data_IF_813921090093
#
_entry.id   IF_813921090093
#
_cell.length_a   1.000
_cell.length_b   1.000
_cell.length_c   1.000
_cell.angle_alpha   90.00
_cell.angle_beta   90.00
_cell.angle_gamma   90.00
#
_symmetry.space_group_name_H-M   'P 1'
#
loop_
_entity.id
_entity.type
_entity.pdbx_description
1 polymer ?
#
# COMPACT_ATOMS: atom_id res chain seq x y z
N UNK A 1 -15.36 17.11 -71.49
CA UNK A 1 -16.01 16.14 -70.41
C UNK A 1 -14.82 15.17 -69.97
N UNK A 2 -14.14 15.32 -68.92
CA UNK A 2 -13.29 14.82 -68.17
C UNK A 2 -13.47 15.25 -66.69
N UNK A 3 -13.55 15.53 -65.94
CA UNK A 3 -13.37 15.89 -64.83
C UNK A 3 -12.86 15.16 -63.55
N UNK A 4 -11.64 15.19 -63.34
CA UNK A 4 -10.68 14.16 -62.33
C UNK A 4 -11.27 14.68 -61.05
N UNK A 5 -12.02 14.17 -60.39
CA UNK A 5 -12.27 14.16 -59.16
C UNK A 5 -10.71 13.58 -58.13
N UNK A 6 -9.80 14.63 -57.44
CA UNK A 6 -9.01 14.06 -56.68
C UNK A 6 -9.61 13.58 -55.27
N UNK A 7 -9.63 12.38 -54.86
CA UNK A 7 -10.07 11.55 -53.79
C UNK A 7 -8.79 11.85 -52.38
N UNK A 8 -8.95 12.81 -51.79
CA UNK A 8 -7.95 12.98 -50.65
C UNK A 8 -8.43 12.12 -49.50
N UNK A 9 -7.99 10.70 -49.65
CA UNK A 9 -7.82 9.83 -48.85
C UNK A 9 -6.73 10.56 -47.12
N UNK A 10 -7.67 10.71 -46.39
CA UNK A 10 -6.84 11.20 -45.13
C UNK A 10 -6.73 9.86 -44.44
N UNK A 11 -4.94 9.40 -44.08
CA UNK A 11 -5.45 8.47 -43.09
C UNK A 11 -5.06 8.98 -41.65
N UNK A 12 -5.75 9.30 -40.90
CA UNK A 12 -6.30 9.41 -39.46
C UNK A 12 -5.23 7.88 -39.38
N UNK A 13 -4.02 9.10 -38.30
CA UNK A 13 -3.33 8.51 -37.47
C UNK A 13 -3.76 8.17 -36.08
N UNK A 14 -4.35 6.78 -36.17
CA UNK A 14 -4.64 6.27 -34.74
C UNK A 14 -4.30 6.81 -33.16
N UNK A 15 -4.60 7.56 -33.13
CA UNK A 15 -4.12 8.21 -31.49
C UNK A 15 -3.89 6.99 -30.33
N UNK A 16 -3.15 6.76 -30.06
CA UNK A 16 -3.35 5.95 -29.04
C UNK A 16 -3.89 6.47 -27.52
N UNK A 17 -5.11 5.96 -27.38
CA UNK A 17 -5.66 6.58 -25.68
C UNK A 17 -4.49 6.44 -24.94
N UNK A 18 -4.26 7.66 -24.63
CA UNK A 18 -3.04 7.76 -23.20
C UNK A 18 -4.50 7.15 -21.90
N UNK A 19 -4.11 5.74 -22.02
CA UNK A 19 -4.43 5.38 -20.49
C UNK A 19 -3.46 5.63 -19.25
N UNK A 20 -2.23 6.16 -20.14
CA UNK A 20 -1.61 6.07 -18.78
C UNK A 20 -1.37 7.59 -17.92
N UNK A 21 -1.35 7.64 -16.85
CA UNK A 21 -1.13 9.11 -16.15
C UNK A 21 0.01 9.38 -16.50
N UNK A 22 -0.35 10.78 -16.95
CA UNK A 22 1.42 11.65 -17.14
C UNK A 22 2.37 11.78 -16.23
N UNK A 23 3.77 11.22 -16.05
CA UNK A 23 4.44 11.59 -15.50
C UNK A 23 5.21 12.31 -15.70
N UNK A 24 4.92 13.33 -16.66
CA UNK A 24 5.86 14.39 -17.21
C UNK A 24 5.54 15.27 -16.10
N UNK A 25 4.56 15.88 -14.63
CA UNK A 25 5.20 16.65 -13.91
C UNK A 25 6.25 16.26 -13.01
N UNK A 26 6.90 15.16 -13.11
CA UNK A 26 7.80 14.37 -12.22
C UNK A 26 9.10 15.44 -12.99
N UNK A 27 9.65 15.45 -14.44
CA UNK A 27 10.11 16.09 -14.61
C UNK A 27 10.79 17.58 -14.83
N UNK A 28 9.60 18.47 -14.23
CA UNK A 28 9.60 19.97 -13.30
C UNK A 28 10.05 19.96 -12.28
N UNK A 29 9.99 19.19 -11.44
CA UNK A 29 10.13 19.16 -10.45
C UNK A 29 12.02 18.36 -9.50
N UNK A 30 12.51 17.93 -10.41
CA UNK A 30 13.47 17.62 -10.15
C UNK A 30 14.71 18.62 -10.44
N UNK A 31 15.85 18.99 -9.29
CA UNK A 31 16.61 19.83 -9.56
C UNK A 31 17.59 19.44 -10.80
N UNK A 32 18.16 20.80 -11.11
CA UNK A 32 19.41 20.25 -12.29
C UNK A 32 20.24 19.66 -11.42
N UNK A 33 21.18 18.84 -11.45
CA UNK A 33 22.53 18.35 -10.98
C UNK A 33 23.63 19.55 -11.57
N UNK A 34 24.10 20.17 -10.63
CA UNK A 34 25.07 21.00 -11.35
C UNK A 34 26.07 20.17 -11.70
N UNK A 35 27.16 20.51 -12.81
CA UNK A 35 28.25 19.48 -13.80
C UNK A 35 29.11 19.90 -12.77
N UNK A 36 30.01 18.67 -12.40
CA UNK A 36 30.98 18.82 -11.79
C UNK A 36 32.49 19.58 -12.57
N UNK A 37 32.88 20.54 -12.01
CA UNK A 37 33.73 20.91 -13.00
C UNK A 37 35.22 20.36 -12.16
N UNK A 38 35.55 19.91 -13.45
CA UNK A 38 37.36 19.54 -13.33
C UNK A 38 38.15 20.61 -12.82
N UNK A 39 39.00 20.86 -11.85
CA UNK A 39 39.84 21.84 -11.95
C UNK A 39 41.09 21.06 -11.27
N UNK A 40 42.49 21.33 -12.38
CA UNK A 40 43.73 20.89 -11.68
C UNK A 40 44.63 21.64 -11.19
N UNK A 41 45.64 21.12 -11.19
CA UNK A 41 46.83 21.91 -10.57
C UNK A 41 46.93 22.76 -8.94
N UNK A 42 47.66 22.91 -8.15
CA UNK A 42 49.26 22.15 -8.11
C UNK A 42 49.82 22.47 -6.47
N UNK A 43 50.81 21.57 -5.73
CA UNK A 43 51.93 21.71 -4.83
C UNK A 43 51.89 23.18 -4.30
N UNK A 44 51.86 23.37 -2.81
CA UNK A 44 53.10 23.31 -2.35
C UNK A 44 52.90 23.95 -0.89
N UNK A 45 54.21 23.57 -0.02
CA UNK A 45 54.46 23.97 1.58
C UNK A 45 54.04 24.63 2.77
N UNK A 46 54.26 23.20 3.34
CA UNK A 46 54.46 23.73 4.99
C UNK A 46 55.07 24.73 5.57
N UNK A 47 55.87 24.87 6.63
CA UNK A 47 56.02 24.31 7.70
C UNK A 47 55.59 24.82 9.33
N UNK A 48 55.41 23.96 10.27
CA UNK A 48 55.81 24.25 11.53
C UNK A 48 55.00 25.53 12.60
N UNK A 49 54.60 25.21 13.93
CA UNK A 49 54.33 25.56 14.67
C UNK A 49 53.07 25.32 16.36
N UNK A 50 54.18 24.49 16.96
CA UNK A 50 53.78 23.82 18.29
C UNK A 50 53.11 24.95 19.23
N UNK A 51 52.09 24.13 19.84
CA UNK A 51 51.97 25.06 21.67
C UNK A 51 50.50 23.58 22.26
N UNK A 52 50.86 23.26 23.04
CA UNK A 52 50.20 22.84 23.89
C UNK A 52 49.73 23.94 24.89
N UNK A 53 48.07 23.35 25.46
CA UNK A 53 48.18 23.53 26.24
C UNK A 53 46.56 22.33 26.66
N UNK A 54 46.64 21.85 28.28
CA UNK A 54 45.52 20.88 28.63
C UNK A 54 44.37 22.00 29.50
N UNK A 55 43.23 21.95 29.11
CA UNK A 55 42.62 21.95 30.45
C UNK A 55 41.21 20.76 30.15
N UNK A 56 41.17 20.09 31.33
CA UNK A 56 40.61 19.20 32.16
C UNK A 56 39.22 19.67 32.55
N UNK A 57 37.82 19.66 32.88
CA UNK A 57 36.57 19.89 33.02
C UNK A 57 36.06 18.56 33.26
N UNK A 58 35.90 17.69 34.06
CA UNK A 58 35.18 17.09 34.47
C UNK A 58 33.81 17.29 34.72
N UNK A 59 32.54 17.00 34.63
CA UNK A 59 31.15 16.60 34.89
C UNK A 59 30.48 15.66 34.67
N UNK A 60 30.12 14.27 35.97
CA UNK A 60 29.35 13.77 35.78
C UNK A 60 27.81 13.56 35.28
N UNK A 61 27.54 12.91 34.42
CA UNK A 61 25.91 12.15 35.25
C UNK A 61 25.47 11.26 33.54
N UNK A 62 25.39 9.71 34.61
CA UNK A 62 24.81 8.77 33.99
C UNK A 62 23.49 8.33 34.76
N UNK A 63 22.66 8.50 33.59
CA UNK A 63 21.37 8.18 33.89
C UNK A 63 21.32 6.65 33.75
N UNK A 64 20.93 6.19 34.76
CA UNK A 64 20.61 4.71 35.01
C UNK A 64 19.01 4.53 34.78
N UNK A 65 18.89 3.21 34.07
CA UNK A 65 17.36 2.37 33.58
C UNK A 65 17.13 1.72 34.76
N UNK A 66 15.72 2.16 34.99
CA UNK A 66 14.96 1.42 35.94
C UNK A 66 14.57 0.14 35.83
N UNK A 67 14.94 -1.11 37.04
CA UNK A 67 14.98 -2.37 37.19
C UNK A 67 13.79 -2.63 37.75
N UNK A 68 12.85 -3.39 37.20
CA UNK A 68 11.45 -3.77 37.75
C UNK A 68 11.87 -4.62 38.71
N UNK A 69 11.12 -4.34 40.34
CA UNK A 69 11.47 -5.16 41.45
C UNK A 69 10.37 -6.29 41.00
N UNK A 70 10.85 -7.74 41.62
CA UNK A 70 10.19 -8.92 41.91
C UNK A 70 9.57 -8.78 43.23
N UNK A 71 8.24 -8.98 43.22
CA UNK A 71 7.17 -9.14 44.71
C UNK A 71 7.21 -10.44 45.10
N UNK A 72 8.49 -11.11 45.90
CA UNK A 72 7.91 -12.15 46.78
C UNK A 72 7.73 -11.95 48.10
N UNK A 73 6.44 -12.71 48.51
CA UNK A 73 5.92 -12.49 49.83
C UNK A 73 4.10 -13.13 49.58
N UNK A 74 3.98 -14.00 50.36
CA UNK A 74 4.28 -14.80 51.80
C UNK A 74 3.18 -15.76 51.75
N UNK A 75 4.08 -17.09 51.62
CA UNK A 75 3.43 -18.30 52.25
C UNK A 75 3.48 -18.23 53.36
N UNK A 76 2.13 -19.14 54.21
CA UNK A 76 1.82 -19.56 55.58
C UNK A 76 2.23 -21.02 55.19
N UNK A 77 2.46 -21.12 56.30
CA UNK A 77 2.88 -23.31 56.30
C UNK A 77 1.67 -23.91 56.68
N UNK A 78 1.61 -25.29 56.13
CA UNK A 78 0.95 -26.31 56.13
C UNK A 78 0.28 -26.87 57.21
N UNK A 79 -0.97 -27.43 57.60
CA UNK A 79 -0.96 -28.69 57.61
C UNK A 79 -2.06 -29.64 57.05
N UNK A 80 -1.41 -31.04 56.21
CA UNK A 80 -2.31 -32.21 56.65
C UNK A 80 -3.67 -32.89 57.48
N UNK A 81 -4.83 -32.86 56.21
CA UNK A 81 -5.43 -34.31 56.69
C UNK A 81 -6.76 -33.96 55.69
N UNK A 82 -6.74 -34.65 54.42
CA UNK A 82 -8.08 -36.19 54.79
C UNK A 82 -9.81 -35.79 53.98
N UNK A 83 -9.87 -36.25 52.86
CA UNK A 83 -10.70 -36.44 52.79
C UNK A 83 -12.67 -35.61 52.77
N UNK A 84 -12.75 -35.62 51.69
CA UNK A 84 -14.11 -35.14 51.63
C UNK A 84 -14.72 -35.41 50.06
N UNK A 85 -15.61 -36.13 49.70
CA UNK A 85 -16.16 -36.01 48.99
C UNK A 85 -17.59 -35.38 48.76
N UNK A 86 -17.68 -34.04 47.64
CA UNK A 86 -19.56 -34.32 48.06
C UNK A 86 -19.52 -32.86 46.53
N UNK A 87 -20.13 -33.84 45.37
CA UNK A 87 -20.99 -33.14 44.26
C UNK A 87 -21.42 -31.42 44.62
N UNK A 88 -20.71 -31.02 43.80
CA UNK A 88 -21.75 -29.65 43.37
C UNK A 88 -20.93 -28.76 42.11
N UNK A 89 -21.06 -29.03 40.77
CA UNK A 89 -20.65 -28.01 39.62
C UNK A 89 -21.15 -28.13 38.51
N UNK A 90 -22.49 -27.78 38.99
CA UNK A 90 -23.50 -27.84 37.82
C UNK A 90 -23.22 -26.35 37.06
N UNK A 91 -22.67 -26.32 36.82
CA UNK A 91 -22.27 -25.08 35.39
C UNK A 91 -21.63 -26.19 34.16
N UNK A 92 -22.57 -26.61 33.31
CA UNK A 92 -22.86 -27.63 32.10
C UNK A 92 -22.78 -26.21 31.07
N UNK A 93 -21.26 -25.25 30.73
CA UNK A 93 -20.85 -24.57 30.36
C UNK A 93 -20.99 -25.79 28.59
N UNK A 94 -21.71 -25.87 28.12
CA UNK A 94 -21.92 -26.58 27.13
C UNK A 94 -21.26 -25.59 26.17
N UNK A 95 -20.45 -25.37 26.01
CA UNK A 95 -18.74 -25.30 25.11
C UNK A 95 -18.41 -26.59 24.64
N UNK A 96 -19.16 -27.20 23.42
CA UNK A 96 -18.79 -28.22 23.00
C UNK A 96 -17.65 -28.05 22.20
N UNK A 97 -16.79 -28.63 23.38
CA UNK A 97 -15.70 -28.76 22.04
C UNK A 97 -15.68 -29.74 21.08
N UNK A 98 -15.89 -29.20 19.76
CA UNK A 98 -15.48 -29.75 18.59
C UNK A 98 -14.16 -29.96 18.31
N UNK A 99 -13.34 -30.94 19.17
CA UNK A 99 -12.18 -31.29 18.71
C UNK A 99 -11.88 -32.38 17.25
N UNK A 100 -12.02 -31.03 15.92
CA UNK A 100 -11.68 -31.54 15.20
C UNK A 100 -11.52 -30.42 14.53
N UNK A 101 -9.96 -30.16 13.78
CA UNK A 101 -9.55 -28.29 13.36
C UNK A 101 -10.36 -28.03 12.22
N UNK A 102 -11.63 -28.70 11.53
CA UNK A 102 -12.38 -28.35 10.46
C UNK A 102 -12.96 -27.13 11.04
N UNK A 103 -12.99 -25.67 10.67
CA UNK A 103 -14.14 -24.96 10.82
C UNK A 103 -15.03 -24.85 10.05
N UNK A 104 -16.57 -25.46 11.11
CA UNK A 104 -17.33 -25.51 10.66
C UNK A 104 -18.03 -23.50 10.09
N UNK A 105 -17.72 -23.44 8.54
CA UNK A 105 -17.94 -22.01 7.60
C UNK A 105 -19.81 -22.64 8.05
N UNK A 106 -20.24 -22.08 8.88
CA UNK A 106 -22.04 -21.88 8.73
C UNK A 106 -22.04 -20.84 7.68
N UNK A 107 -22.98 -21.05 6.83
CA UNK A 107 -23.13 -20.30 5.49
C UNK A 107 -23.42 -18.74 6.24
N UNK A 108 -22.41 -17.80 5.97
CA UNK A 108 -22.15 -16.74 6.15
C UNK A 108 -23.50 -15.58 5.23
N UNK A 109 -24.60 -15.21 6.14
CA UNK A 109 -25.37 -14.20 5.37
C UNK A 109 -24.53 -12.81 5.70
N UNK A 110 -24.64 -12.09 4.22
CA UNK A 110 -24.30 -10.68 4.13
C UNK A 110 -23.17 -10.05 4.03
N UNK A 111 -22.05 -11.49 3.69
CA UNK A 111 -20.76 -11.01 3.87
C UNK A 111 -19.86 -10.79 2.44
N UNK A 112 -19.89 -9.67 2.13
CA UNK A 112 -19.52 -8.56 1.16
C UNK A 112 -18.20 -8.51 0.47
N UNK A 113 -17.32 -9.43 1.99
CA UNK A 113 -15.84 -8.52 1.50
C UNK A 113 -15.42 -10.07 0.98
N UNK A 114 -14.65 -9.70 -0.36
CA UNK A 114 -13.50 -10.77 -1.01
C UNK A 114 -12.46 -11.48 -0.06
N UNK A 115 -12.64 -12.91 0.14
CA UNK A 115 -11.29 -13.25 0.87
C UNK A 115 -9.98 -13.08 0.17
N UNK A 116 -10.09 -13.92 -0.81
CA UNK A 116 -8.81 -13.99 -1.74
C UNK A 116 -7.93 -15.34 -1.48
N UNK A 117 -8.34 -15.99 -0.92
CA UNK A 117 -7.44 -16.94 0.42
C UNK A 117 -6.39 -16.42 0.69
N UNK A 118 -6.85 -15.33 1.40
CA UNK A 118 -5.42 -14.83 2.55
C UNK A 118 -6.12 -14.28 3.42
N UNK A 119 -4.81 -14.37 4.41
CA UNK A 119 -5.81 -13.14 5.70
C UNK A 119 -5.63 -11.80 5.71
N UNK A 120 -6.24 -10.93 6.28
CA UNK A 120 -6.92 -9.71 6.39
C UNK A 120 -5.94 -8.86 5.81
N UNK A 121 -4.79 -8.63 7.06
CA UNK A 121 -3.28 -7.97 6.61
C UNK A 121 -2.82 -8.17 5.65
N UNK A 122 -2.63 -9.32 4.71
CA UNK A 122 -1.93 -9.42 3.39
C UNK A 122 -3.07 -9.19 2.47
N UNK A 123 -4.12 -9.43 2.83
CA UNK A 123 -5.23 -8.88 1.82
C UNK A 123 -5.04 -7.08 1.53
N UNK A 124 -5.17 -6.60 3.16
CA UNK A 124 -4.70 -5.12 2.70
C UNK A 124 -3.83 -5.18 1.97
N UNK A 125 -2.49 -5.51 2.44
CA UNK A 125 -1.19 -5.09 1.55
C UNK A 125 -1.42 -5.31 -0.32
N UNK A 126 -2.09 -6.18 -0.86
CA UNK A 126 -1.60 -6.87 -2.16
C UNK A 126 -2.98 -5.82 -2.72
N UNK A 127 -4.27 -5.35 -2.14
CA UNK A 127 -5.20 -4.78 -3.08
C UNK A 127 -4.33 -3.33 -2.89
N UNK A 128 -3.61 -2.75 -1.81
CA UNK A 128 -2.74 -1.22 -1.87
C UNK A 128 -2.16 -1.56 -2.95
N UNK A 129 -1.18 -2.22 -3.44
CA UNK A 129 0.22 -2.90 -4.27
C UNK A 129 -1.02 -2.79 -5.76
N UNK A 130 -1.95 -3.49 -6.11
CA UNK A 130 -2.33 -3.63 -7.26
C UNK A 130 -3.33 -2.46 -7.27
N UNK A 131 -3.90 -1.68 -6.63
CA UNK A 131 -3.94 -0.33 -7.00
C UNK A 131 -2.98 1.23 -7.01
N UNK A 132 -1.81 0.98 -6.53
CA UNK A 132 -0.75 1.47 -6.89
C UNK A 132 -0.27 1.09 -8.65
N UNK A 133 -0.49 0.14 -8.51
CA UNK A 133 0.59 0.03 -10.33
C UNK A 133 -0.58 0.23 -10.91
N UNK A 134 -2.03 -0.21 -10.96
CA UNK A 134 -3.12 0.12 -11.53
C UNK A 134 -2.94 1.86 -12.10
N UNK A 135 -2.78 2.42 -10.51
CA UNK A 135 -2.61 4.13 -11.08
C UNK A 135 -1.40 4.34 -12.01
N UNK A 136 -0.29 3.79 -11.68
CA UNK A 136 1.12 4.11 -12.38
C UNK A 136 0.71 3.88 -13.96
N UNK A 137 -0.18 2.86 -14.39
CA UNK A 137 0.12 2.10 -15.47
C UNK A 137 -0.89 2.21 -16.10
N UNK A 138 -1.87 2.67 -15.80
CA UNK A 138 -3.66 3.01 -16.32
C UNK A 138 -4.06 1.46 -17.08
N UNK A 139 -3.46 0.25 -16.77
CA UNK A 139 -3.80 -1.38 -17.37
C UNK A 139 -2.88 -2.15 -16.69
N UNK A 140 -3.50 -3.75 -16.14
CA UNK A 140 -2.72 -3.97 -15.74
C UNK A 140 -3.25 -5.68 -15.99
N UNK A 141 -2.51 -6.52 -16.11
CA UNK A 141 -2.96 -8.04 -15.98
C UNK A 141 -3.32 -8.66 -14.59
N UNK A 142 -4.27 -9.56 -14.30
CA UNK A 142 -4.71 -9.87 -13.09
C UNK A 142 -5.52 -11.18 -13.02
N UNK A 143 -5.71 -11.60 -12.05
CA UNK A 143 -6.69 -12.63 -12.21
C UNK A 143 -8.00 -11.92 -12.03
N UNK A 144 -9.65 -12.81 -12.59
CA UNK A 144 -10.53 -11.92 -12.51
C UNK A 144 -11.38 -11.71 -10.97
N UNK A 145 -10.89 -12.30 -9.99
CA UNK A 145 -11.22 -12.29 -8.69
C UNK A 145 -10.79 -10.90 -7.82
N UNK A 146 -9.02 -11.05 -8.10
CA UNK A 146 -8.51 -9.55 -7.89
C UNK A 146 -8.32 -8.26 -8.44
N UNK A 147 -8.91 -8.57 -9.89
CA UNK A 147 -9.94 -7.14 -10.32
C UNK A 147 -11.23 -6.77 -9.80
N UNK A 148 -11.81 -7.94 -9.71
CA UNK A 148 -13.48 -7.50 -9.26
C UNK A 148 -12.87 -6.99 -7.76
N UNK A 149 -12.46 -7.28 -6.79
CA UNK A 149 -12.11 -6.87 -5.57
C UNK A 149 -11.26 -5.66 -5.52
N UNK A 150 -10.31 -4.99 -6.42
CA UNK A 150 -9.80 -3.86 -6.31
C UNK A 150 -10.32 -2.58 -6.91
N UNK A 151 -11.20 -3.33 -7.91
CA UNK A 151 -12.85 -1.81 -8.22
C UNK A 151 -13.03 -0.65 -7.20
N UNK A 152 -13.49 -1.45 -6.06
CA UNK A 152 -13.94 -0.90 -4.79
C UNK A 152 -12.60 -0.18 -4.14
N UNK A 153 -11.51 -0.30 -4.52
CA UNK A 153 -10.37 0.47 -3.24
C UNK A 153 -10.02 2.00 -4.77
N UNK A 154 -9.49 1.84 -5.94
CA UNK A 154 -9.54 2.60 -7.34
C UNK A 154 -10.94 3.50 -7.37
N UNK A 155 -12.14 3.41 -7.26
CA UNK A 155 -13.23 3.99 -7.18
C UNK A 155 -13.23 5.40 -6.46
N UNK A 156 -12.59 4.48 -5.12
CA UNK A 156 -12.19 5.51 -4.04
C UNK A 156 -11.43 6.38 -3.57
N UNK A 157 -10.25 5.66 -4.66
CA UNK A 157 -8.98 6.88 -4.45
C UNK A 157 -9.40 8.18 -5.45
N UNK A 158 -10.24 7.32 -6.65
CA UNK A 158 -10.12 8.36 -7.69
C UNK A 158 -11.77 9.42 -7.15
N UNK A 159 -12.64 9.09 -6.59
CA UNK A 159 -13.41 9.89 -5.76
C UNK A 159 -12.91 10.79 -4.57
N UNK A 160 -12.13 10.61 -4.03
CA UNK A 160 -11.23 11.28 -2.99
C UNK A 160 -10.32 12.42 -4.02
N UNK A 161 -10.08 12.29 -4.99
CA UNK A 161 -9.26 13.07 -5.86
C UNK A 161 -10.23 14.10 -6.42
N UNK A 162 -11.19 13.48 -7.10
CA UNK A 162 -12.20 14.50 -7.50
C UNK A 162 -12.95 15.62 -6.33
N UNK A 163 -12.62 15.54 -5.08
CA UNK A 163 -12.73 16.58 -3.77
C UNK A 163 -11.47 17.39 -4.07
N UNK A 164 -10.67 17.04 -3.99
CA UNK A 164 -8.92 17.76 -3.73
C UNK A 164 -8.46 18.16 -2.12
N UNK A 165 -9.61 18.29 -1.52
CA UNK A 165 -9.09 18.65 -0.39
C UNK A 165 -7.75 17.91 0.66
N UNK A 166 -7.15 18.82 1.32
CA UNK A 166 -6.18 18.54 2.07
C UNK A 166 -6.72 17.29 2.67
N UNK A 167 -7.57 16.70 3.65
CA UNK A 167 -7.89 15.85 4.49
C UNK A 167 -7.94 14.50 3.76
N UNK A 168 -8.17 14.36 2.26
CA UNK A 168 -8.52 13.76 1.19
C UNK A 168 -6.78 13.18 1.13
N UNK A 169 -6.05 14.11 0.05
CA UNK A 169 -4.91 14.09 0.51
C UNK A 169 -4.20 13.29 1.43
N UNK A 170 -4.31 13.47 2.36
CA UNK A 170 -3.92 12.37 3.44
C UNK A 170 -4.42 10.92 3.82
N UNK A 171 -5.66 11.08 3.44
CA UNK A 171 -6.09 9.89 3.42
C UNK A 171 -6.03 8.76 1.94
N UNK A 172 -6.00 9.66 1.20
CA UNK A 172 -5.02 8.56 -0.31
C UNK A 172 -3.35 8.41 0.25
N UNK A 173 -2.59 9.26 0.28
CA UNK A 173 -1.07 9.13 1.00
C UNK A 173 -0.77 7.68 1.95
N UNK A 174 -2.30 8.01 2.74
CA UNK A 174 -2.36 6.33 3.84
C UNK A 174 -2.48 4.95 3.01
N UNK A 175 -3.12 5.53 1.99
CA UNK A 175 -3.46 3.74 1.13
C UNK A 175 -2.41 3.82 0.12
N UNK A 176 -2.11 4.43 -0.68
CA UNK A 176 -1.20 4.43 -1.69
C UNK A 176 0.21 4.28 -1.29
N UNK A 177 1.21 3.62 -1.81
CA UNK A 177 2.80 3.76 -1.40
C UNK A 177 3.47 4.23 -2.15
N UNK A 178 3.60 4.82 -2.87
CA UNK A 178 4.31 5.46 -4.08
C UNK A 178 3.69 7.09 -4.06
N UNK A 179 3.76 8.15 -3.17
CA UNK A 179 3.77 9.40 -3.15
C UNK A 179 3.39 10.16 -4.35
N UNK A 180 4.35 9.82 -4.95
CA UNK A 180 4.25 10.82 -6.55
C UNK A 180 3.05 10.73 -7.30
N UNK A 181 2.54 9.09 -7.86
CA UNK A 181 1.04 8.99 -7.61
C UNK A 181 0.19 9.39 -7.23
N UNK A 182 -0.08 10.02 -6.03
CA UNK A 182 -0.92 10.81 -5.30
C UNK A 182 -0.77 12.25 -5.77
N UNK A 183 0.29 12.63 -6.11
CA UNK A 183 0.04 13.74 -6.75
C UNK A 183 -0.10 14.54 -7.79
N UNK A 184 -0.16 12.83 -9.08
CA UNK A 184 -0.31 12.79 -10.20
C UNK A 184 -2.09 12.71 -10.14
N UNK A 185 -2.80 11.71 -9.45
CA UNK A 185 -3.82 11.30 -9.47
C UNK A 185 -4.80 12.45 -9.24
N UNK A 186 -4.68 13.80 -8.35
CA UNK A 186 -5.05 14.75 -7.87
C UNK A 186 -4.75 16.11 -8.80
N UNK A 187 -3.68 16.05 -9.46
CA UNK A 187 -3.98 16.96 -10.84
C UNK A 187 -4.58 16.71 -12.02
N UNK A 188 -4.83 15.44 -12.28
CA UNK A 188 -5.22 14.44 -13.83
C UNK A 188 -6.77 14.36 -13.42
N UNK A 189 -7.00 13.66 -12.65
CA UNK A 189 -8.77 13.03 -12.07
C UNK A 189 -9.92 14.21 -12.38
N UNK A 190 -9.43 15.39 -12.25
CA UNK A 190 -10.80 16.50 -12.10
C UNK A 190 -11.47 16.65 -13.59
N UNK A 191 -10.10 16.91 -14.42
CA UNK A 191 -10.35 16.64 -15.50
C UNK A 191 -10.62 15.76 -16.20
N UNK A 192 -10.08 14.48 -16.08
CA UNK A 192 -10.47 13.02 -17.01
C UNK A 192 -11.76 12.84 -16.28
N UNK A 193 -12.32 13.11 -14.85
CA UNK A 193 -13.17 12.66 -14.43
C UNK A 193 -14.47 12.97 -13.97
N UNK A 194 -14.54 14.68 -14.23
CA UNK A 194 -15.29 15.84 -13.41
C UNK A 194 -16.51 14.90 -13.49
N UNK A 195 -17.07 14.96 -15.40
CA UNK A 195 -18.49 14.73 -15.36
C UNK A 195 -19.06 13.19 -14.92
N UNK A 196 -18.10 12.11 -14.88
CA UNK A 196 -18.40 10.63 -14.46
C UNK A 196 -18.72 10.59 -12.95
N UNK A 197 -19.66 10.25 -12.67
CA UNK A 197 -20.31 9.69 -11.44
C UNK A 197 -20.32 8.28 -11.12
N UNK A 198 -18.77 7.91 -10.89
CA UNK A 198 -18.32 6.37 -10.83
C UNK A 198 -18.06 5.63 -11.87
N UNK A 199 -17.42 4.43 -11.81
CA UNK A 199 -17.43 3.46 -12.49
C UNK A 199 -16.07 3.38 -13.16
N UNK A 200 -15.25 3.64 -12.58
CA UNK A 200 -13.99 4.31 -13.25
C UNK A 200 -13.36 3.42 -13.66
N UNK A 201 -13.64 2.10 -13.62
CA UNK A 201 -12.50 1.12 -13.70
C UNK A 201 -13.43 -0.20 -14.99
N UNK A 202 -12.56 -0.77 -15.95
CA UNK A 202 -13.49 -1.42 -16.64
C UNK A 202 -12.72 -3.03 -16.41
N UNK A 203 -13.08 -3.97 -16.57
CA UNK A 203 -12.48 -5.26 -16.70
C UNK A 203 -12.62 -6.57 -17.78
N UNK A 204 -11.92 -6.55 -18.65
CA UNK A 204 -12.02 -7.33 -19.87
C UNK A 204 -11.51 -9.20 -19.49
N UNK A 205 -12.36 -9.71 -19.74
CA UNK A 205 -11.93 -11.17 -19.65
C UNK A 205 -11.05 -11.17 -20.30
N UNK A 206 -10.20 -12.19 -20.07
CA UNK A 206 -8.70 -12.57 -21.24
C UNK A 206 -9.24 -14.58 -20.84
N UNK A 207 -8.27 -15.00 -21.98
CA UNK A 207 -7.78 -16.79 -21.74
C UNK A 207 -7.64 -16.90 -20.10
N UNK A 208 -7.57 -18.37 -19.69
CA UNK A 208 -7.07 -18.81 -18.13
C UNK A 208 -5.85 -18.90 -18.89
N UNK A 209 -5.22 -18.32 -17.46
CA UNK A 209 -3.50 -18.85 -17.35
C UNK A 209 -3.22 -20.30 -17.46
N UNK A 210 -1.95 -20.83 -18.26
CA UNK A 210 -1.60 -21.88 -18.52
C UNK A 210 -1.04 -22.53 -17.28
N UNK A 211 -1.17 -23.86 -16.76
CA UNK A 211 -0.87 -24.61 -15.56
C UNK A 211 -1.93 -24.57 -14.79
N UNK A 212 -2.45 -23.46 -14.08
CA UNK A 212 -3.29 -23.41 -13.03
C UNK A 212 -4.79 -23.02 -13.29
N UNK A 213 -4.90 -22.78 -14.62
CA UNK A 213 -6.35 -22.69 -15.35
C UNK A 213 -7.17 -21.53 -14.47
N UNK A 214 -6.08 -20.60 -13.70
CA UNK A 214 -6.68 -19.21 -13.13
C UNK A 214 -7.32 -18.37 -14.49
N UNK A 215 -8.66 -18.02 -14.03
CA UNK A 215 -9.49 -16.71 -14.94
C UNK A 215 -8.47 -15.74 -14.79
N UNK A 216 -8.26 -15.28 -16.20
CA UNK A 216 -7.51 -13.94 -16.41
C UNK A 216 -8.28 -12.60 -16.56
N UNK A 217 -8.02 -11.49 -16.45
CA UNK A 217 -8.83 -10.51 -17.02
C UNK A 217 -7.37 -9.27 -17.18
N UNK A 218 -7.74 -8.17 -17.95
CA UNK A 218 -7.39 -7.08 -17.63
C UNK A 218 -8.59 -6.01 -17.11
N UNK A 219 -7.37 -4.90 -16.20
CA UNK A 219 -8.24 -3.95 -15.38
C UNK A 219 -7.68 -2.44 -16.16
N UNK A 220 -8.25 -2.10 -16.44
CA UNK A 220 -8.13 -0.49 -16.86
C UNK A 220 -8.65 0.52 -16.65
N UNK A 221 -7.99 1.80 -16.54
CA UNK A 221 -9.04 2.94 -16.31
C UNK A 221 -9.27 3.67 -17.32
N UNK A 222 -10.99 4.17 -17.75
CA UNK A 222 -11.44 4.54 -18.49
C UNK A 222 -11.34 5.64 -19.12
#
# INVERSE_FOLDING_TARGET
MAMAMALATATGTVESVSSRWSMASLRSALPSTPDRCTVSASSSSSPCGQRSLRLSVSLNQSLHKPQFGSFTGLSPLNPLLSLGLSEYTSFEHNFTIIDNGGRILAMRHGRKVPKLNRPPDQRKALLRGLTTQLLKHGRIKTTRARASAMRKYVDKMITLAKNGTLHKRRQALGFIYEKQIVHALFAEVPDRYGERNGGYTRIIRTLPRRGDNAPMAYIELV
#
